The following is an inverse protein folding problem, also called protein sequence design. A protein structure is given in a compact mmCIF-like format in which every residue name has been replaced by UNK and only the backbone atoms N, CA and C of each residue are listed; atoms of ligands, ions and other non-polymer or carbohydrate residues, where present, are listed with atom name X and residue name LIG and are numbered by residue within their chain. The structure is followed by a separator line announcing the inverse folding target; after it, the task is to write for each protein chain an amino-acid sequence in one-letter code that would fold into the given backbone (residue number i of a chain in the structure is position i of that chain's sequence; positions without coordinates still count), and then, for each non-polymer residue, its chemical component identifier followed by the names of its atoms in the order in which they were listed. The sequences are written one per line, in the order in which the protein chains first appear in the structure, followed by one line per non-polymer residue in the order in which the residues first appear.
data_IF_358303004713
#
_entry.id   IF_358303004713
#
_cell.length_a   1.000
_cell.length_b   1.000
_cell.length_c   1.000
_cell.angle_alpha   90.00
_cell.angle_beta   90.00
_cell.angle_gamma   90.00
#
_symmetry.space_group_name_H-M   'P 1'
#
loop_
_entity.id
_entity.type
_entity.pdbx_description
1 polymer ?
#
# COMPACT_ATOMS: atom_id res chain seq x y z
N UNK A 1 -1.97 -32.41 -29.20
CA UNK A 1 -2.66 -32.65 -28.23
C UNK A 1 -3.24 -31.03 -27.68
N UNK A 2 -3.68 -30.12 -28.16
CA UNK A 2 -3.69 -28.83 -27.77
C UNK A 2 -5.36 -28.73 -28.01
N UNK A 3 -6.02 -29.50 -28.12
CA UNK A 3 -8.27 -29.47 -28.47
C UNK A 3 -8.49 -29.09 -27.15
N UNK A 4 -8.17 -29.88 -25.25
CA UNK A 4 -8.62 -30.08 -24.54
C UNK A 4 -8.25 -29.59 -23.13
N UNK A 5 -7.00 -28.78 -23.46
CA UNK A 5 -6.15 -28.26 -22.32
C UNK A 5 -7.51 -27.30 -22.11
N UNK A 6 -7.80 -26.98 -20.71
CA UNK A 6 -8.41 -25.66 -20.42
C UNK A 6 -7.20 -24.65 -19.82
N UNK A 7 -6.85 -23.72 -20.79
CA UNK A 7 -5.46 -22.62 -20.43
C UNK A 7 -6.07 -22.16 -19.27
N UNK A 8 -4.79 -22.63 -18.17
CA UNK A 8 -4.94 -22.19 -17.15
C UNK A 8 -4.60 -20.79 -16.70
N UNK A 9 -5.48 -19.60 -16.49
CA UNK A 9 -5.15 -18.39 -16.00
C UNK A 9 -4.10 -18.09 -14.86
N UNK A 10 -3.24 -17.66 -14.76
CA UNK A 10 -2.28 -16.94 -13.53
C UNK A 10 -3.36 -15.77 -12.67
N UNK A 11 -3.52 -16.10 -11.34
CA UNK A 11 -4.25 -14.86 -10.89
C UNK A 11 -3.14 -14.43 -10.16
N UNK A 12 -2.57 -13.25 -9.38
CA UNK A 12 -1.87 -12.93 -8.24
C UNK A 12 -2.57 -11.93 -7.58
N UNK A 13 -2.15 -12.00 -6.43
CA UNK A 13 -2.56 -10.59 -5.44
C UNK A 13 -1.34 -10.18 -4.62
N UNK A 14 -1.38 -8.72 -4.65
CA UNK A 14 -0.54 -7.55 -4.40
C UNK A 14 -1.29 -6.20 -3.27
N UNK A 15 -0.79 -5.89 -2.54
CA UNK A 15 -0.98 -5.14 -1.75
C UNK A 15 -0.42 -4.92 -0.43
N UNK A 16 -0.90 -4.55 0.44
CA UNK A 16 -0.75 -4.17 2.04
C UNK A 16 -1.11 -5.58 3.22
N UNK A 17 -2.08 -5.96 2.68
CA UNK A 17 -2.69 -7.36 3.21
C UNK A 17 -1.77 -8.08 3.58
N UNK A 18 -1.29 -8.48 4.80
CA UNK A 18 -0.71 -10.04 5.22
C UNK A 18 -1.90 -10.99 5.33
N UNK A 19 -1.25 -12.26 5.01
CA UNK A 19 -2.19 -13.33 5.21
C UNK A 19 -1.53 -13.82 6.95
N UNK A 20 -1.99 -13.40 8.17
CA UNK A 20 -1.73 -13.10 8.97
C UNK A 20 -2.86 -12.46 10.12
N UNK A 21 -2.58 -12.46 11.50
CA UNK A 21 -3.43 -12.34 12.63
C UNK A 21 -3.75 -10.33 12.76
N UNK A 22 -4.91 -10.40 13.35
CA UNK A 22 -5.13 -8.78 13.08
C UNK A 22 -5.59 -7.99 11.57
N UNK A 23 -5.84 -8.44 10.43
CA UNK A 23 -5.56 -8.20 9.41
C UNK A 23 -6.90 -8.16 8.75
N UNK A 24 -8.12 -9.30 9.09
CA UNK A 24 -9.35 -9.65 8.90
C UNK A 24 -10.10 -8.28 9.59
N UNK A 25 -10.87 -7.65 8.44
CA UNK A 25 -11.93 -6.12 9.21
C UNK A 25 -12.68 -5.82 8.06
N UNK A 26 -13.75 -4.86 8.39
CA UNK A 26 -14.77 -5.06 7.23
C UNK A 26 -14.69 -3.72 7.49
N UNK A 27 -15.93 -2.86 6.85
CA UNK A 27 -16.21 -1.30 6.68
C UNK A 27 -16.59 -0.93 8.12
N UNK A 28 -17.18 -1.41 8.93
CA UNK A 28 -17.57 -0.99 10.43
C UNK A 28 -16.68 -0.45 11.07
N UNK A 29 -15.09 -0.86 11.20
CA UNK A 29 -13.73 -0.79 11.78
C UNK A 29 -14.72 -0.93 13.58
N UNK A 30 -15.39 -1.65 13.84
CA UNK A 30 -15.70 -1.81 15.04
C UNK A 30 -14.80 -1.82 16.21
N UNK A 31 -14.44 -1.46 17.68
CA UNK A 31 -13.70 -1.08 18.39
C UNK A 31 -14.17 -2.14 19.30
N UNK A 32 -15.25 -2.51 19.23
CA UNK A 32 -15.74 -2.95 20.95
C UNK A 32 -16.56 -4.44 20.23
N UNK A 33 -16.90 -4.60 19.34
CA UNK A 33 -17.65 -5.66 19.26
C UNK A 33 -16.69 -7.05 19.00
N UNK A 34 -16.36 -7.48 19.72
CA UNK A 34 -15.48 -8.52 19.79
C UNK A 34 -15.72 -9.94 19.74
N UNK A 35 -17.03 -10.25 19.87
CA UNK A 35 -16.93 -11.81 20.07
C UNK A 35 -18.20 -12.38 19.05
N UNK A 36 -17.60 -11.51 18.08
CA UNK A 36 -18.29 -11.70 16.75
C UNK A 36 -17.06 -12.46 15.88
N UNK A 37 -16.55 -11.66 15.24
CA UNK A 37 -15.70 -11.95 13.96
C UNK A 37 -14.17 -12.14 14.11
N UNK A 38 -13.98 -11.54 15.64
CA UNK A 38 -12.41 -10.63 15.99
C UNK A 38 -12.39 -11.45 17.44
N UNK A 39 -12.98 -12.64 18.06
CA UNK A 39 -12.74 -13.08 18.81
C UNK A 39 -11.30 -14.15 18.98
N UNK A 40 -11.61 -14.74 18.22
CA UNK A 40 -10.15 -15.89 17.88
C UNK A 40 -9.06 -14.59 16.48
N UNK A 41 -8.99 -13.34 17.07
CA UNK A 41 -7.99 -12.84 15.92
C UNK A 41 -8.24 -11.20 16.32
N UNK A 42 -8.20 -11.41 18.01
CA UNK A 42 -7.90 -9.36 18.37
C UNK A 42 -6.64 -9.25 18.72
N UNK A 43 -6.97 -7.88 17.79
CA UNK A 43 -5.21 -7.35 17.56
C UNK A 43 -5.23 -5.94 17.89
N UNK A 44 -4.38 -5.84 18.71
CA UNK A 44 -4.04 -4.51 19.59
C UNK A 44 -2.52 -4.52 19.83
N UNK A 45 -1.70 -3.69 19.44
CA UNK A 45 -0.08 -3.71 19.87
C UNK A 45 0.28 -2.19 20.27
N UNK A 46 -1.14 -1.12 20.03
CA UNK A 46 -0.73 0.21 20.68
C UNK A 46 -0.54 0.34 22.40
N UNK A 47 -1.30 -0.54 22.94
CA UNK A 47 -1.85 -0.70 24.24
C UNK A 47 -0.50 -1.59 24.94
N UNK A 48 0.09 -1.18 26.38
CA UNK A 48 0.77 -2.53 26.38
C UNK A 48 0.14 -4.17 26.82
N UNK A 49 0.93 -5.05 26.65
CA UNK A 49 0.00 -6.58 26.84
C UNK A 49 -0.78 -6.70 28.02
N UNK A 50 0.44 -5.97 29.40
CA UNK A 50 -0.62 -6.00 30.92
C UNK A 50 -0.78 -5.38 31.32
N UNK A 51 -1.97 -4.47 30.39
CA UNK A 51 -2.86 -3.19 30.58
C UNK A 51 -4.25 -3.36 29.94
N UNK A 52 -3.24 -4.63 28.87
CA UNK A 52 -4.62 -4.99 27.90
C UNK A 52 -6.34 -5.32 28.35
N UNK A 53 -6.94 -5.21 28.54
CA UNK A 53 -8.16 -5.98 28.94
C UNK A 53 -9.11 -7.00 27.30
N UNK A 54 -8.50 -7.73 27.08
CA UNK A 54 -8.56 -8.03 25.52
C UNK A 54 -10.15 -8.61 25.02
N UNK A 55 -10.94 -8.76 26.53
CA UNK A 55 -12.23 -9.48 26.73
C UNK A 55 -13.23 -7.40 26.34
N UNK A 56 -12.57 -6.75 27.20
CA UNK A 56 -13.10 -4.85 26.85
C UNK A 56 -12.34 -4.40 25.52
N UNK A 57 -11.59 -4.79 24.87
CA UNK A 57 -11.04 -3.64 23.51
C UNK A 57 -10.64 -2.69 24.37
N UNK A 58 -10.37 -1.75 23.23
CA UNK A 58 -10.53 -1.55 21.99
C UNK A 58 -9.69 -2.66 21.12
N UNK A 59 -10.07 -3.36 20.29
CA UNK A 59 -9.06 -3.89 18.62
C UNK A 59 -8.91 -2.53 18.42
N UNK A 60 -7.27 -3.12 17.63
CA UNK A 60 -6.56 -2.05 16.76
C UNK A 60 -7.48 -2.26 14.95
N UNK A 61 -8.29 -1.12 14.93
CA UNK A 61 -8.82 -1.88 13.61
C UNK A 61 -8.05 -1.51 12.40
N UNK A 62 -7.90 -2.50 11.15
CA UNK A 62 -6.79 -2.39 10.07
C UNK A 62 -7.84 -2.19 8.86
N UNK A 63 -7.03 -0.90 8.25
CA UNK A 63 -7.11 -0.03 7.13
C UNK A 63 -6.28 -0.53 6.32
N UNK A 64 -6.86 -1.22 5.30
CA UNK A 64 -5.69 -1.56 4.18
C UNK A 64 -6.51 -1.73 3.03
N UNK A 65 -5.39 -1.82 1.53
CA UNK A 65 -5.95 -2.08 0.20
C UNK A 65 -5.16 -3.07 -0.24
N UNK A 66 -5.88 -4.01 -1.28
CA UNK A 66 -5.11 -5.00 -2.06
C UNK A 66 -5.80 -5.21 -3.17
N UNK A 67 -5.26 -5.81 -4.15
CA UNK A 67 -5.33 -5.67 -5.28
C UNK A 67 -5.14 -7.00 -5.97
N UNK A 68 -6.22 -7.81 -6.79
CA UNK A 68 -6.20 -9.00 -7.74
C UNK A 68 -5.71 -8.65 -9.32
N UNK A 69 -4.93 -9.13 -9.44
CA UNK A 69 -4.16 -9.07 -10.88
C UNK A 69 -4.08 -10.38 -11.39
N UNK A 70 -4.70 -10.06 -12.97
CA UNK A 70 -5.10 -11.51 -13.97
C UNK A 70 -4.41 -10.54 -15.32
N UNK A 71 -4.20 -11.74 -15.85
CA UNK A 71 -3.27 -11.41 -17.52
C UNK A 71 -2.04 -11.20 -17.44
N UNK A 72 -1.36 -10.82 -18.24
CA UNK A 72 -0.12 -10.63 -18.66
C UNK A 72 0.83 -10.03 -16.79
N UNK A 73 0.18 -9.09 -16.80
CA UNK A 73 0.79 -8.50 -15.46
C UNK A 73 0.66 -9.32 -14.22
N UNK A 74 0.24 -10.66 -13.85
CA UNK A 74 0.20 -11.32 -13.56
C UNK A 74 1.24 -12.44 -13.28
N UNK A 75 2.09 -12.38 -14.73
CA UNK A 75 2.89 -13.57 -15.02
C UNK A 75 4.33 -12.62 -14.58
N UNK A 76 4.49 -11.02 -14.61
CA UNK A 76 5.45 -10.52 -14.02
C UNK A 76 5.29 -10.56 -12.43
N UNK A 77 4.27 -10.72 -11.55
CA UNK A 77 4.24 -11.19 -10.05
C UNK A 77 5.03 -12.29 -10.38
N UNK A 78 4.26 -13.59 -11.21
CA UNK A 78 5.14 -14.71 -11.09
C UNK A 78 6.75 -14.73 -11.16
N UNK A 79 7.16 -14.06 -12.01
CA UNK A 79 8.53 -14.13 -12.46
C UNK A 79 8.91 -12.91 -10.85
N UNK A 80 8.82 -12.43 -10.54
CA UNK A 80 9.32 -11.87 -8.85
C UNK A 80 9.60 -13.04 -8.34
N UNK A 81 8.27 -13.27 -7.92
CA UNK A 81 8.41 -15.03 -7.11
C UNK A 81 9.10 -16.08 -7.38
N UNK A 82 9.55 -16.09 -8.48
CA UNK A 82 10.55 -17.10 -9.44
C UNK A 82 12.07 -16.98 -8.80
N UNK A 83 12.51 -15.33 -9.30
CA UNK A 83 13.80 -14.95 -9.35
C UNK A 83 13.92 -14.96 -7.75
N UNK A 84 13.37 -14.20 -6.60
CA UNK A 84 13.49 -14.49 -5.25
C UNK A 84 13.59 -16.06 -4.70
N UNK A 85 12.74 -17.15 -5.06
CA UNK A 85 13.09 -18.48 -4.81
C UNK A 85 14.42 -18.84 -5.54
N UNK A 86 14.30 -18.47 -6.45
CA UNK A 86 16.20 -19.07 -6.65
C UNK A 86 16.95 -18.45 -6.21
N UNK A 87 17.17 -17.54 -5.98
CA UNK A 87 18.06 -16.46 -4.92
C UNK A 87 18.22 -17.10 -3.48
N UNK A 88 17.09 -17.06 -3.02
CA UNK A 88 17.04 -17.30 -1.08
C UNK A 88 16.66 -18.98 -0.85
N UNK A 89 15.96 -19.63 -1.99
CA UNK A 89 15.64 -20.79 -1.63
C UNK A 89 16.04 -21.78 -2.92
N UNK A 90 16.78 -21.51 -3.73
CA UNK A 90 17.23 -22.36 -5.22
C UNK A 90 18.11 -23.94 -4.64
N UNK A 91 18.46 -23.93 -3.65
CA UNK A 91 19.19 -24.96 -3.02
C UNK A 91 18.34 -26.16 -2.79
N UNK A 92 16.99 -25.90 -2.18
CA UNK A 92 16.06 -27.06 -2.39
C UNK A 92 15.81 -27.73 -3.36
N UNK A 93 16.89 -27.51 -4.87
CA UNK A 93 16.07 -27.80 -5.96
C UNK A 93 16.84 -29.01 -6.29
N UNK A 94 18.27 -29.32 -5.35
CA UNK A 94 19.08 -30.26 -4.97
C UNK A 94 18.09 -31.17 -4.06
N UNK A 95 16.79 -31.27 -3.53
CA UNK A 95 16.73 -32.23 -2.99
C UNK A 95 16.23 -33.68 -3.75
N UNK A 96 16.69 -34.66 -3.28
CA UNK A 96 16.67 -35.93 -3.96
C UNK A 96 15.31 -36.14 -4.27
N UNK A 97 15.75 -36.07 -6.05
CA UNK A 97 14.30 -37.43 -6.63
C UNK A 97 14.10 -38.17 -5.51
N UNK A 98 12.73 -38.53 -5.64
CA UNK A 98 12.16 -39.37 -4.76
C UNK A 98 12.12 -40.74 -4.92
N UNK A 99 13.70 -41.41 -5.48
CA UNK A 99 13.95 -43.21 -5.72
C UNK A 99 14.62 -43.66 -4.73
N UNK A 100 15.02 -42.95 -3.34
CA UNK A 100 15.85 -43.47 -2.35
C UNK A 100 15.99 -42.95 -1.24
N UNK A 101 14.73 -42.84 -0.69
CA UNK A 101 14.79 -42.09 1.06
C UNK A 101 13.63 -43.24 1.76
N UNK A 102 14.34 -44.54 2.07
CA UNK A 102 14.75 -45.52 3.65
C UNK A 102 13.27 -45.23 4.25
N UNK A 103 12.86 -46.84 4.30
CA UNK A 103 12.33 -47.11 5.74
C UNK A 103 12.37 -46.10 6.81
N UNK A 104 11.36 -45.38 7.45
CA UNK A 104 12.20 -45.06 8.84
C UNK A 104 11.82 -43.46 8.84
N UNK A 105 10.49 -42.33 8.85
CA UNK A 105 10.46 -41.69 9.94
C UNK A 105 10.90 -40.48 9.48
N UNK A 106 11.38 -39.71 8.44
CA UNK A 106 11.53 -38.46 7.88
C UNK A 106 10.77 -37.66 7.48
N UNK A 107 9.91 -36.53 8.18
CA UNK A 107 8.63 -36.22 7.86
C UNK A 107 9.63 -34.37 7.26
N UNK A 108 10.88 -34.30 7.65
CA UNK A 108 11.03 -32.87 7.21
C UNK A 108 11.34 -33.23 5.70
N UNK A 109 11.82 -34.26 5.14
CA UNK A 109 12.40 -34.16 3.63
C UNK A 109 11.08 -34.68 2.57
N UNK A 110 10.18 -35.18 3.32
CA UNK A 110 8.54 -34.88 2.22
C UNK A 110 8.18 -33.48 1.48
N UNK A 111 8.44 -32.79 2.86
CA UNK A 111 7.82 -30.81 2.46
C UNK A 111 8.94 -30.41 1.09
N UNK A 112 10.13 -31.05 1.74
CA UNK A 112 11.55 -30.08 0.39
C UNK A 112 11.07 -30.71 -0.48
N UNK A 113 10.79 -31.64 -0.75
CA UNK A 113 10.62 -32.51 -2.07
C UNK A 113 9.70 -32.20 -2.73
N UNK A 114 8.14 -31.56 -1.61
CA UNK A 114 6.86 -31.22 -2.16
C UNK A 114 7.01 -30.00 -3.19
N UNK A 115 7.88 -29.16 -2.12
CA UNK A 115 7.99 -27.54 -2.42
C UNK A 115 8.73 -27.42 -3.96
N UNK A 116 10.05 -28.18 -4.01
CA UNK A 116 10.91 -28.70 -5.41
C UNK A 116 9.93 -29.14 -7.00
N UNK A 117 8.88 -29.62 -6.17
CA UNK A 117 7.93 -30.23 -7.29
C UNK A 117 6.89 -29.14 -7.74
N UNK A 118 6.37 -28.53 -6.79
CA UNK A 118 5.37 -27.07 -7.04
C UNK A 118 6.30 -26.01 -7.83
N UNK A 119 7.43 -25.74 -7.60
CA UNK A 119 8.30 -25.51 -8.13
C UNK A 119 8.78 -25.37 -9.65
N UNK A 120 8.90 -26.29 -9.74
CA UNK A 120 9.24 -27.34 -11.13
C UNK A 120 7.93 -26.71 -12.01
N UNK A 121 6.59 -26.95 -11.42
CA UNK A 121 5.43 -26.58 -12.29
C UNK A 121 5.00 -25.11 -12.43
N UNK A 122 5.49 -24.12 -11.40
CA UNK A 122 5.35 -22.87 -11.20
C UNK A 122 6.88 -22.45 -12.56
N UNK A 123 7.95 -22.64 -12.89
CA UNK A 123 8.87 -22.53 -13.85
C UNK A 123 8.56 -23.18 -14.59
N UNK A 124 7.71 -24.25 -15.38
CA UNK A 124 7.29 -24.57 -16.62
C UNK A 124 5.99 -23.64 -16.96
N UNK A 125 5.16 -23.02 -16.09
CA UNK A 125 3.76 -21.95 -16.05
C UNK A 125 4.40 -20.65 -16.88
N UNK A 126 5.89 -20.22 -15.86
CA UNK A 126 6.12 -19.31 -16.50
C UNK A 126 6.69 -19.15 -17.76
N UNK A 127 7.03 -20.13 -18.14
CA UNK A 127 7.69 -20.13 -19.07
C UNK A 127 6.61 -20.67 -20.60
N UNK A 128 6.07 -21.18 -20.51
CA UNK A 128 4.94 -21.15 -21.39
C UNK A 128 4.06 -19.94 -21.41
N UNK A 129 3.78 -19.08 -20.24
CA UNK A 129 3.22 -17.69 -20.22
C UNK A 129 3.65 -16.70 -20.85
N UNK A 130 5.40 -17.00 -20.73
CA UNK A 130 5.99 -15.69 -21.67
C UNK A 130 6.42 -16.42 -22.84
N UNK A 131 5.85 -17.48 -23.44
CA UNK A 131 6.43 -18.05 -24.72
C UNK A 131 4.84 -17.83 -25.71
N UNK A 132 3.68 -17.82 -24.88
CA UNK A 132 2.50 -17.43 -24.91
C UNK A 132 2.65 -15.81 -25.41
N UNK A 133 2.72 -15.07 -24.30
CA UNK A 133 3.60 -13.58 -24.66
C UNK A 133 4.13 -13.08 -25.80
N UNK A 134 5.00 -14.14 -25.95
CA UNK A 134 6.15 -14.38 -27.55
C UNK A 134 5.51 -14.40 -28.74
N UNK A 135 4.42 -14.98 -28.55
CA UNK A 135 4.13 -15.66 -29.89
C UNK A 135 3.76 -14.54 -30.64
N UNK A 136 4.18 -14.22 -31.75
CA UNK A 136 4.28 -13.57 -32.72
C UNK A 136 3.05 -12.53 -33.14
N UNK A 137 3.20 -11.10 -32.66
CA UNK A 137 2.56 -9.97 -33.11
C UNK A 137 2.70 -9.95 -34.68
N UNK A 138 3.36 -11.08 -35.18
CA UNK A 138 3.13 -10.83 -36.92
C UNK A 138 1.76 -11.35 -37.23
N UNK A 139 1.01 -12.32 -36.38
CA UNK A 139 -0.97 -12.15 -36.35
C UNK A 139 -1.55 -10.68 -36.55
N UNK A 140 -0.76 -10.02 -35.24
CA UNK A 140 -1.41 -8.91 -35.51
C UNK A 140 -1.14 -7.57 -36.18
N UNK A 141 0.29 -7.97 -37.43
CA UNK A 141 0.57 -7.18 -38.13
C UNK A 141 -0.70 -7.05 -39.68
N UNK A 142 -1.63 -8.13 -40.05
CA UNK A 142 -2.37 -8.26 -40.96
C UNK A 142 -4.19 -7.41 -40.33
N UNK A 143 -4.17 -7.51 -38.60
CA UNK A 143 -4.87 -6.59 -38.11
C UNK A 143 -4.81 -5.29 -37.82
N UNK A 144 -3.60 -4.72 -37.54
CA UNK A 144 -3.30 -3.44 -37.78
C UNK A 144 -3.95 -2.46 -38.51
N UNK A 145 -3.92 -2.57 -39.73
CA UNK A 145 -5.00 -1.87 -40.77
C UNK A 145 -6.63 -1.51 -40.01
N UNK A 146 -7.23 -3.02 -39.77
CA UNK A 146 -8.17 -2.91 -38.78
C UNK A 146 -8.19 -1.99 -37.32
N UNK A 147 -7.20 -2.00 -36.64
CA UNK A 147 -6.99 -1.52 -35.27
C UNK A 147 -6.54 0.08 -35.46
N UNK A 148 -5.94 0.66 -36.68
CA UNK A 148 -6.16 1.72 -36.82
C UNK A 148 -6.99 2.18 -37.04
N UNK A 149 -8.15 1.71 -37.66
CA UNK A 149 -9.45 2.09 -38.01
C UNK A 149 -10.47 2.14 -37.06
N UNK A 150 -10.16 1.42 -36.49
CA UNK A 150 -10.97 1.20 -35.18
C UNK A 150 -10.51 2.47 -33.80
N UNK A 151 -9.51 2.62 -33.82
CA UNK A 151 -8.82 3.50 -32.68
C UNK A 151 -9.18 4.99 -33.61
N UNK A 152 -9.26 5.26 -34.64
CA UNK A 152 -9.61 6.19 -35.47
C UNK A 152 -11.20 6.61 -34.45
N UNK A 153 -12.46 5.29 -34.81
CA UNK A 153 -13.41 5.15 -34.93
C UNK A 153 -13.83 5.57 -33.46
N UNK A 154 -12.97 5.07 -32.60
CA UNK A 154 -13.12 4.72 -31.21
C UNK A 154 -12.44 6.53 -30.28
N UNK A 155 -11.59 7.14 -31.03
CA UNK A 155 -10.86 8.47 -30.85
C UNK A 155 -13.02 9.65 -31.15
N UNK A 156 -13.64 9.28 -32.55
CA UNK A 156 -14.51 9.75 -32.67
C UNK A 156 -15.74 9.57 -31.95
N UNK A 157 -15.85 8.05 -30.97
CA UNK A 157 -16.57 8.17 -29.92
C UNK A 157 -16.37 9.01 -28.89
N UNK A 158 -15.23 8.74 -28.37
CA UNK A 158 -14.93 9.98 -27.66
C UNK A 158 -15.21 11.51 -27.72
N UNK A 159 -14.51 11.60 -29.10
CA UNK A 159 -14.95 12.83 -29.10
C UNK A 159 -16.51 13.64 -28.74
N UNK A 160 -17.68 12.02 -29.63
CA UNK A 160 -18.93 11.90 -29.68
C UNK A 160 -19.53 12.13 -28.24
N UNK A 161 -19.22 11.41 -27.44
CA UNK A 161 -19.33 11.27 -26.04
C UNK A 161 -19.08 12.84 -25.28
N UNK A 162 -18.12 13.38 -25.33
CA UNK A 162 -17.69 14.42 -24.76
C UNK A 162 -18.26 15.86 -25.08
N UNK A 163 -19.02 15.61 -26.42
CA UNK A 163 -19.56 16.34 -26.77
C UNK A 163 -21.70 16.22 -26.50
N UNK A 164 -21.74 14.78 -26.35
CA UNK A 164 -22.99 14.65 -25.40
C UNK A 164 -22.92 14.86 -24.32
N UNK A 165 -21.88 14.65 -23.40
CA UNK A 165 -21.69 15.12 -22.00
C UNK A 165 -22.10 16.54 -21.93
N UNK A 166 -21.40 17.68 -22.83
CA UNK A 166 -21.16 18.94 -22.92
C UNK A 166 -22.81 19.06 -23.44
N UNK A 167 -23.53 18.51 -24.39
CA UNK A 167 -25.03 18.74 -24.38
C UNK A 167 -25.80 17.93 -23.41
N UNK A 168 -25.47 16.99 -22.64
CA UNK A 168 -26.69 16.91 -21.57
C UNK A 168 -26.55 17.74 -20.36
N UNK A 169 -25.33 18.17 -19.88
CA UNK A 169 -24.90 19.42 -19.24
C UNK A 169 -25.72 20.78 -19.49
N UNK A 170 -25.90 20.79 -20.91
CA UNK A 170 -26.41 21.73 -21.70
C UNK A 170 -28.33 21.87 -21.33
N UNK A 171 -28.84 20.32 -21.55
CA UNK A 171 -29.93 20.41 -21.61
C UNK A 171 -30.49 20.23 -19.82
N UNK A 172 -29.83 19.84 -19.29
CA UNK A 172 -30.01 19.90 -17.54
C UNK A 172 -29.94 21.08 -16.69
N UNK A 173 -28.75 22.03 -17.43
CA UNK A 173 -29.26 23.63 -16.95
C UNK A 173 -30.25 24.39 -17.57
N UNK A 174 -31.41 23.80 -18.80
CA UNK A 174 -32.48 24.61 -19.71
C UNK A 174 -33.84 23.97 -18.82
N UNK A 175 -33.25 22.98 -17.63
CA UNK A 175 -34.71 22.72 -17.06
C UNK A 175 -35.81 22.04 -17.65
N UNK A 176 -35.56 21.30 -18.73
CA UNK A 176 -36.66 20.15 -19.13
C UNK A 176 -36.33 18.77 -18.40
N UNK A 177 -37.38 18.47 -18.03
CA UNK A 177 -37.99 17.07 -17.15
C UNK A 177 -38.22 16.19 -17.73
N UNK A 178 -38.26 15.31 -17.30
CA UNK A 178 -39.18 13.62 -17.09
C UNK A 178 -40.03 12.78 -18.39
N UNK A 179 -39.35 11.76 -17.84
CA UNK A 179 -40.28 10.77 -18.51
C UNK A 179 -40.31 9.17 -17.36
N UNK A 180 -40.88 9.26 -16.47
CA UNK A 180 -41.47 8.35 -15.48
C UNK A 180 -41.07 6.87 -16.26
N UNK A 181 -40.55 5.67 -15.40
CA UNK A 181 -41.16 3.92 -15.81
C UNK A 181 -40.49 3.00 -14.84
N UNK A 182 -41.74 2.72 -14.31
CA UNK A 182 -41.85 1.81 -13.18
C UNK A 182 -40.75 0.29 -13.86
N UNK A 183 -40.59 -0.33 -13.34
CA UNK A 183 -40.02 -1.87 -14.16
C UNK A 183 -40.00 -2.64 -12.96
N UNK A 184 -41.15 -3.69 -13.06
CA UNK A 184 -41.60 -4.73 -11.63
C UNK A 184 -40.54 -6.05 -11.69
N UNK A 185 -39.92 -6.19 -10.48
CA UNK A 185 -39.45 -7.58 -10.20
C UNK A 185 -39.51 -8.55 -10.58
N UNK A 186 -39.26 -9.43 -11.44
CA UNK A 186 -39.46 -10.85 -12.01
C UNK A 186 -38.17 -11.57 -11.19
N UNK A 187 -38.34 -12.32 -10.24
CA UNK A 187 -37.50 -13.16 -10.12
C UNK A 187 -36.97 -14.72 -11.46
N UNK A 188 -36.17 -14.43 -11.74
CA UNK A 188 -35.53 -15.18 -12.96
C UNK A 188 -33.60 -15.33 -12.06
N UNK A 189 -33.72 -16.62 -11.95
CA UNK A 189 -32.35 -17.40 -11.71
C UNK A 189 -31.82 -17.11 -12.95
N UNK A 190 -30.49 -16.47 -12.81
CA UNK A 190 -29.57 -15.96 -13.88
C UNK A 190 -28.16 -16.56 -13.29
N UNK A 191 -28.56 -17.91 -14.42
CA UNK A 191 -26.99 -18.70 -14.30
C UNK A 191 -25.74 -18.06 -14.89
N UNK A 192 -24.88 -17.55 -14.24
CA UNK A 192 -23.64 -16.99 -14.42
C UNK A 192 -23.14 -17.04 -15.74
N UNK A 193 -23.53 -16.31 -16.54
CA UNK A 193 -22.38 -15.78 -17.88
C UNK A 193 -22.02 -14.51 -17.27
N UNK A 194 -20.77 -14.93 -16.95
CA UNK A 194 -19.38 -14.36 -17.11
C UNK A 194 -19.53 -12.73 -17.63
N UNK A 195 -20.25 -11.81 -17.82
CA UNK A 195 -19.94 -10.53 -18.00
C UNK A 195 -18.80 -10.26 -17.96
N UNK A 196 -17.80 -10.45 -18.86
CA UNK A 196 -16.51 -10.07 -19.01
C UNK A 196 -16.75 -8.72 -19.42
N UNK A 197 -16.72 -7.62 -18.35
CA UNK A 197 -16.62 -6.24 -18.61
C UNK A 197 -14.97 -6.27 -18.65
N UNK A 198 -14.46 -6.17 -19.85
CA UNK A 198 -12.48 -6.06 -19.64
C UNK A 198 -12.65 -4.70 -19.45
N UNK A 199 -12.00 -4.25 -18.25
CA UNK A 199 -11.55 -3.16 -18.23
C UNK A 199 -10.08 -3.17 -18.69
N UNK A 200 -9.79 -2.81 -19.74
CA UNK A 200 -7.91 -2.84 -20.21
C UNK A 200 -7.68 -1.86 -19.86
N UNK A 201 -6.66 -2.34 -18.46
CA UNK A 201 -5.97 -1.67 -17.70
C UNK A 201 -4.65 -1.85 -17.79
N UNK A 202 -3.62 -0.69 -18.33
CA UNK A 202 -2.59 -1.17 -18.21
C UNK A 202 -2.27 -1.26 -16.89
N UNK A 203 -0.96 -2.64 -16.49
CA UNK A 203 -0.54 -2.58 -15.62
C UNK A 203 0.96 -2.65 -15.63
N UNK A 204 1.97 -1.98 -14.84
CA UNK A 204 3.45 -2.59 -14.75
C UNK A 204 3.36 -2.68 -13.25
N UNK A 205 4.15 -3.74 -12.92
CA UNK A 205 4.53 -4.18 -11.76
C UNK A 205 5.35 -3.29 -11.88
N UNK A 206 6.33 -2.71 -10.60
CA UNK A 206 7.11 -1.99 -9.91
C UNK A 206 7.51 -2.62 -8.61
N UNK A 207 8.89 -2.28 -8.29
CA UNK A 207 9.51 -3.21 -7.14
C UNK A 207 10.73 -2.34 -6.29
N UNK A 208 11.10 -2.79 -5.11
CA UNK A 208 12.21 -2.59 -4.73
C UNK A 208 12.53 -3.59 -4.08
N UNK A 209 14.13 -3.92 -4.98
CA UNK A 209 15.01 -5.13 -4.69
C UNK A 209 16.47 -4.84 -5.51
N UNK A 210 17.08 -5.86 -4.46
CA UNK A 210 18.63 -6.13 -4.86
C UNK A 210 19.04 -7.40 -5.23
N UNK A 211 20.47 -7.66 -5.35
CA UNK A 211 20.63 -8.87 -6.39
C UNK A 211 21.01 -9.62 -4.87
N UNK A 212 20.83 -9.52 -4.10
CA UNK A 212 20.99 -10.40 -2.46
C UNK A 212 19.67 -10.98 -1.97
N UNK A 213 18.70 -10.45 -2.59
CA UNK A 213 17.17 -10.62 -2.96
C UNK A 213 16.31 -11.22 -4.09
N UNK A 214 16.95 -11.11 -5.48
CA UNK A 214 16.40 -11.92 -6.59
C UNK A 214 17.65 -11.89 -7.12
N UNK A 215 17.24 -13.15 -8.34
CA UNK A 215 18.45 -13.31 -9.59
C UNK A 215 17.42 -12.39 -10.87
N UNK A 216 18.25 -11.51 -11.36
CA UNK A 216 17.39 -10.17 -12.02
C UNK A 216 17.97 -10.82 -13.67
N UNK A 217 16.99 -10.74 -14.36
CA UNK A 217 16.81 -11.21 -15.42
C UNK A 217 17.93 -10.92 -16.30
N UNK A 218 18.99 -11.26 -16.97
CA UNK A 218 20.07 -10.57 -17.74
C UNK A 218 19.54 -9.90 -19.11
N UNK A 219 18.04 -9.78 -19.40
CA UNK A 219 17.99 -8.97 -20.51
C UNK A 219 17.38 -8.53 -20.05
N UNK A 220 16.66 -7.87 -18.91
CA UNK A 220 16.24 -6.45 -17.98
C UNK A 220 17.64 -5.77 -17.82
N UNK A 221 17.67 -4.58 -18.96
CA UNK A 221 18.53 -3.52 -19.29
C UNK A 221 18.22 -2.15 -17.99
N UNK A 222 19.61 -1.33 -18.29
CA UNK A 222 19.35 0.14 -17.56
C UNK A 222 18.01 0.65 -18.04
N UNK A 223 17.09 1.80 -17.80
CA UNK A 223 17.18 1.85 -16.24
C UNK A 223 16.61 1.41 -15.07
N UNK A 224 15.65 0.37 -15.61
CA UNK A 224 15.46 -0.31 -14.48
C UNK A 224 16.29 -1.13 -13.20
N UNK A 225 17.00 -1.73 -13.63
CA UNK A 225 18.05 -2.35 -12.88
C UNK A 225 19.13 -1.27 -12.92
N UNK A 226 19.96 -0.87 -12.14
CA UNK A 226 21.26 0.28 -11.81
C UNK A 226 22.66 -0.87 -11.06
N UNK A 227 23.27 0.02 -11.18
CA UNK A 227 24.58 -1.03 -10.67
C UNK A 227 24.97 0.57 -9.43
N UNK A 228 24.37 -0.07 -8.34
CA UNK A 228 24.86 0.58 -7.05
C UNK A 228 26.04 1.29 -7.23
N UNK A 229 26.48 3.10 -7.91
CA UNK A 229 26.98 3.55 -7.56
C UNK A 229 28.33 3.95 -6.29
N UNK A 230 27.83 3.70 -5.09
CA UNK A 230 28.70 3.38 -4.07
C UNK A 230 28.99 1.65 -3.80
N UNK A 231 28.90 1.09 -4.27
CA UNK A 231 29.03 -0.81 -4.53
C UNK A 231 30.16 -0.76 -4.96
N UNK A 232 31.27 -1.27 -3.85
CA UNK A 232 32.98 -1.72 -4.12
C UNK A 232 32.24 -3.26 -5.56
N UNK A 233 30.90 -3.98 -5.26
CA UNK A 233 31.11 -5.47 -6.03
C UNK A 233 29.70 -5.13 -7.11
N UNK A 234 29.54 -4.16 -7.83
CA UNK A 234 28.78 -3.67 -9.15
C UNK A 234 27.42 -4.34 -8.26
N UNK A 235 26.97 -4.36 -7.00
CA UNK A 235 25.85 -4.48 -6.93
C UNK A 235 24.45 -3.64 -7.48
N UNK A 236 23.47 -5.03 -8.06
CA UNK A 236 22.31 -4.34 -8.72
C UNK A 236 21.49 -4.15 -8.06
N UNK A 237 20.58 -2.82 -8.34
CA UNK A 237 19.30 -2.87 -7.46
C UNK A 237 18.12 -2.27 -8.48
N UNK A 238 17.41 -2.45 -8.30
CA UNK A 238 16.08 -2.22 -8.99
C UNK A 238 15.14 -1.27 -7.92
N UNK A 239 15.26 -0.24 -8.32
CA UNK A 239 14.35 1.07 -7.73
C UNK A 239 13.26 1.46 -8.15
N UNK A 240 12.48 0.63 -9.20
CA UNK A 240 11.86 1.34 -10.06
C UNK A 240 10.02 1.23 -9.26
N UNK A 241 10.36 1.20 -8.00
CA UNK A 241 9.50 1.86 -6.89
C UNK A 241 9.23 3.54 -6.54
N UNK A 242 10.98 3.70 -6.13
CA UNK A 242 10.83 5.03 -6.24
C UNK A 242 10.67 5.87 -6.88
N UNK A 243 11.28 5.43 -8.65
CA UNK A 243 11.08 5.85 -9.69
C UNK A 243 9.87 6.39 -9.82
N UNK A 244 8.99 5.17 -10.28
CA UNK A 244 7.54 5.03 -10.20
C UNK A 244 6.50 5.98 -9.41
N UNK A 245 6.65 6.15 -8.40
CA UNK A 245 6.01 7.17 -7.47
C UNK A 245 6.40 8.80 -7.86
N UNK A 246 8.11 8.81 -8.23
CA UNK A 246 8.22 10.40 -8.56
C UNK A 246 7.36 10.38 -9.91
N UNK A 247 7.50 9.47 -10.93
CA UNK A 247 6.94 9.65 -12.05
C UNK A 247 5.72 10.50 -12.25
N UNK A 248 4.78 9.55 -11.43
CA UNK A 248 3.70 9.87 -11.66
C UNK A 248 3.03 11.39 -10.62
N UNK A 249 3.86 11.79 -9.71
CA UNK A 249 3.51 13.00 -8.78
C UNK A 249 3.66 14.37 -9.88
N UNK A 250 4.87 13.83 -10.60
CA UNK A 250 5.26 14.58 -11.52
C UNK A 250 4.09 15.29 -13.00
N UNK A 251 3.50 13.93 -12.86
CA UNK A 251 2.77 14.61 -14.03
C UNK A 251 1.68 14.71 -13.73
N UNK A 252 1.15 14.53 -12.00
CA UNK A 252 -0.27 14.91 -11.97
C UNK A 252 -0.31 16.27 -12.06
N UNK A 253 -1.93 16.69 -12.40
CA UNK A 253 -2.63 17.75 -13.20
C UNK A 253 -3.28 18.24 -12.01
N UNK A 254 -4.40 17.36 -11.43
CA UNK A 254 -5.22 17.91 -10.38
C UNK A 254 -4.92 17.84 -8.90
N UNK A 255 -4.88 16.28 -8.53
CA UNK A 255 -4.97 16.12 -7.00
C UNK A 255 -4.22 14.63 -7.15
N UNK A 256 -3.65 14.85 -6.11
CA UNK A 256 -2.95 13.29 -5.51
C UNK A 256 -3.41 12.96 -4.39
N UNK A 257 -3.91 11.23 -4.35
CA UNK A 257 -4.12 11.17 -2.45
C UNK A 257 -3.71 9.65 -2.39
N UNK A 258 -3.49 9.98 -1.72
CA UNK A 258 -2.26 9.08 -0.69
C UNK A 258 -2.96 8.54 0.79
N UNK A 259 -2.89 6.52 1.09
CA UNK A 259 -2.83 6.43 2.05
C UNK A 259 -1.93 5.31 1.98
N UNK A 260 -1.09 6.12 3.63
CA UNK A 260 0.46 5.20 3.88
C UNK A 260 0.70 5.02 5.45
N UNK A 261 1.24 3.69 5.88
CA UNK A 261 0.96 3.46 6.75
C UNK A 261 2.32 4.55 7.50
N UNK A 262 3.55 5.00 6.63
CA UNK A 262 4.00 5.81 6.91
C UNK A 262 4.55 7.18 5.88
N UNK A 263 4.67 7.88 6.21
CA UNK A 263 4.77 9.31 4.97
C UNK A 263 6.26 10.29 5.94
N UNK A 264 7.57 9.78 5.64
CA UNK A 264 9.11 10.12 5.88
C UNK A 264 9.55 10.00 4.46
N UNK A 265 10.78 11.49 4.52
CA UNK A 265 11.36 11.61 3.12
C UNK A 265 12.03 12.62 2.93
N UNK A 266 12.56 12.65 2.05
CA UNK A 266 13.48 14.22 1.81
C UNK A 266 14.45 14.63 2.84
N UNK A 267 14.66 13.94 3.55
CA UNK A 267 15.60 14.31 5.01
C UNK A 267 17.08 15.71 4.52
N UNK A 268 17.30 15.85 3.41
CA UNK A 268 18.19 16.62 3.13
C UNK A 268 17.59 17.58 2.91
N UNK A 269 16.55 17.71 3.08
CA UNK A 269 15.50 19.23 2.80
C UNK A 269 14.73 19.74 4.18
N UNK A 270 14.83 18.75 5.17
CA UNK A 270 14.51 19.02 6.56
C UNK A 270 15.35 20.45 7.47
N UNK A 271 14.54 21.06 8.42
CA UNK A 271 15.17 22.03 9.06
C UNK A 271 16.35 21.65 9.33
N UNK A 272 16.04 20.42 10.16
CA UNK A 272 17.18 20.06 11.16
C UNK A 272 17.36 18.05 10.85
N UNK A 273 18.49 17.88 11.31
CA UNK A 273 18.34 16.14 11.21
C UNK A 273 18.46 15.37 9.62
N UNK A 274 19.32 16.86 9.02
CA UNK A 274 19.57 16.21 7.36
C UNK A 274 20.30 15.13 6.96
N UNK A 275 21.23 14.55 7.47
CA UNK A 275 21.66 13.48 7.49
C UNK A 275 21.00 12.36 8.26
N UNK A 276 19.59 12.51 8.29
CA UNK A 276 19.13 11.41 8.99
C UNK A 276 18.68 10.08 7.70
N UNK A 277 19.80 10.51 6.69
CA UNK A 277 19.31 8.81 5.59
C UNK A 277 18.27 8.87 4.87
N UNK A 278 16.78 9.51 5.35
CA UNK A 278 15.80 9.46 5.05
C UNK A 278 15.59 10.38 3.21
N UNK A 279 16.36 9.69 2.53
CA UNK A 279 16.59 10.07 1.10
C UNK A 279 15.61 10.28 0.28
N UNK A 280 14.64 9.48 0.21
CA UNK A 280 13.57 9.26 -1.04
C UNK A 280 12.97 10.75 -1.16
N UNK A 281 12.38 10.74 -2.70
CA UNK A 281 12.02 12.36 -3.34
C UNK A 281 10.85 12.62 -2.89
N UNK A 282 9.81 11.39 -2.75
CA UNK A 282 8.70 11.50 -2.57
C UNK A 282 7.62 12.69 -1.89
N UNK A 283 8.29 12.95 -0.39
CA UNK A 283 7.84 14.59 -0.11
C UNK A 283 8.20 15.70 -0.80
N UNK A 284 9.49 15.73 -1.10
CA UNK A 284 9.99 16.90 -1.64
C UNK A 284 9.11 16.69 -3.23
N UNK A 285 9.24 15.86 -4.32
CA UNK A 285 8.46 16.37 -5.09
C UNK A 285 6.95 16.79 -4.99
N UNK A 286 6.10 15.99 -4.26
CA UNK A 286 4.91 16.32 -4.10
C UNK A 286 4.49 17.50 -3.52
N UNK A 287 5.70 18.29 -2.88
CA UNK A 287 6.09 19.55 -2.31
C UNK A 287 6.43 20.77 -3.83
N UNK A 288 7.18 20.53 -4.63
CA UNK A 288 7.45 21.29 -5.78
C UNK A 288 6.29 20.87 -6.91
N UNK A 289 5.58 20.15 -6.99
CA UNK A 289 4.31 19.72 -7.66
C UNK A 289 3.86 21.04 -7.13
N UNK A 290 2.82 20.85 -5.93
CA UNK A 290 2.17 22.29 -5.23
C UNK A 290 2.91 23.57 -5.51
N UNK A 291 3.76 23.80 -5.14
CA UNK A 291 4.63 24.98 -5.65
C UNK A 291 4.43 25.52 -7.26
N UNK A 292 4.62 24.61 -8.02
CA UNK A 292 4.63 24.41 -9.75
C UNK A 292 3.46 24.95 -9.59
N UNK A 293 2.01 24.47 -9.07
CA UNK A 293 0.65 24.74 -9.36
C UNK A 293 0.49 26.06 -8.88
N UNK A 294 0.73 26.54 -7.91
CA UNK A 294 0.49 28.08 -7.00
C UNK A 294 1.19 28.35 -7.91
N UNK A 295 2.75 28.77 -8.36
CA UNK A 295 3.42 29.24 -9.38
C UNK A 295 2.13 29.56 -10.74
N UNK A 296 1.52 28.99 -11.19
CA UNK A 296 0.92 29.20 -12.73
C UNK A 296 -0.73 29.54 -12.32
N UNK A 297 -0.68 29.75 -10.86
CA UNK A 297 -2.08 29.92 -9.85
C UNK A 297 -3.38 28.45 -10.36
N UNK A 298 -2.81 27.27 -10.68
CA UNK A 298 -3.96 26.34 -11.46
C UNK A 298 -4.02 25.33 -9.82
N UNK A 299 -5.19 25.18 -10.04
CA UNK A 299 -5.78 24.18 -8.41
C UNK A 299 -5.32 22.62 -8.57
N UNK A 300 -4.65 22.75 -7.21
CA UNK A 300 -4.02 21.10 -6.95
C UNK A 300 -4.10 20.69 -5.71
N UNK A 301 -4.52 19.78 -5.08
CA UNK A 301 -4.59 19.28 -3.89
C UNK A 301 -3.56 17.79 -3.84
N UNK A 302 -2.98 18.02 -2.41
CA UNK A 302 -2.22 16.45 -2.31
C UNK A 302 -3.21 16.21 -1.15
N UNK A 303 -3.95 14.90 -0.60
CA UNK A 303 -4.11 14.59 0.68
C UNK A 303 -3.65 13.15 0.85
N UNK A 304 -3.15 13.15 1.75
CA UNK A 304 -2.64 12.35 2.72
C UNK A 304 -3.06 11.43 4.10
N UNK A 305 -3.48 10.29 3.95
CA UNK A 305 -3.73 9.21 5.02
C UNK A 305 -2.92 8.85 5.81
N UNK A 306 -2.38 9.28 7.11
CA UNK A 306 -1.73 8.30 7.80
C UNK A 306 -2.23 7.66 9.32
N UNK A 307 -1.77 6.58 9.54
CA UNK A 307 -2.28 6.53 11.44
C UNK A 307 -1.60 7.40 11.85
N UNK A 308 -2.52 7.68 13.08
CA UNK A 308 -2.50 8.89 14.43
C UNK A 308 -1.10 8.95 15.01
N UNK A 309 -0.59 7.18 15.20
CA UNK A 309 0.44 7.05 15.29
C UNK A 309 1.09 5.49 14.63
N UNK A 310 2.46 4.86 14.26
CA UNK A 310 2.84 4.00 14.07
C UNK A 310 2.41 2.94 14.91
N UNK A 311 2.19 1.96 14.62
CA UNK A 311 1.82 0.57 15.56
C UNK A 311 2.98 0.15 16.38
N UNK A 312 2.10 -0.28 17.56
CA UNK A 312 3.34 -0.01 18.85
C UNK A 312 3.27 0.93 20.17
N UNK A 313 3.45 0.80 21.43
CA UNK A 313 2.82 1.90 22.13
C UNK A 313 3.60 3.45 21.86
N UNK A 314 2.33 3.91 21.77
CA UNK A 314 3.15 5.50 21.56
C UNK A 314 4.30 6.20 22.53
N UNK A 315 4.41 5.78 23.70
CA UNK A 315 5.43 6.23 24.16
C UNK A 315 6.98 5.55 24.22
N UNK A 316 6.57 4.74 23.52
CA UNK A 316 8.14 4.34 22.83
C UNK A 316 8.56 4.82 22.17
N UNK A 317 10.52 4.48 22.14
CA UNK A 317 11.34 5.28 21.96
C UNK A 317 11.01 5.06 19.99
N UNK A 318 10.93 3.92 19.52
CA UNK A 318 10.81 3.75 18.20
C UNK A 318 9.41 4.85 17.76
N UNK A 319 8.40 4.47 18.13
CA UNK A 319 7.38 5.89 18.14
C UNK A 319 7.56 7.14 17.77
N UNK A 320 7.87 7.45 18.78
CA UNK A 320 8.25 8.91 19.04
C UNK A 320 9.57 9.29 18.14
N UNK A 321 10.47 8.60 17.57
CA UNK A 321 11.34 8.72 16.55
C UNK A 321 11.14 9.28 14.93
N UNK A 322 10.22 7.47 14.88
CA UNK A 322 9.24 8.06 13.88
C UNK A 322 8.50 8.93 13.76
N UNK A 323 7.68 9.63 14.64
CA UNK A 323 6.31 10.33 14.65
C UNK A 323 7.47 11.99 14.69
N UNK A 324 8.74 12.12 14.79
CA UNK A 324 9.64 13.45 14.94
C UNK A 324 10.32 13.03 13.43
N UNK A 325 10.72 12.37 12.97
CA UNK A 325 10.43 11.78 10.92
C UNK A 325 9.56 12.28 10.38
N UNK A 326 8.07 12.00 10.48
CA UNK A 326 7.25 12.16 10.03
C UNK A 326 6.78 13.69 10.25
N UNK A 327 7.00 14.23 11.54
CA UNK A 327 6.94 16.09 11.59
C UNK A 327 7.89 17.08 11.13
N UNK A 328 9.10 16.23 10.49
CA UNK A 328 9.89 17.38 10.12
C UNK A 328 9.83 16.98 8.52
N UNK A 329 9.34 15.59 7.90
CA UNK A 329 8.70 15.19 6.44
C UNK A 329 7.48 16.44 6.16
N UNK A 330 6.25 16.49 7.14
CA UNK A 330 5.31 17.49 7.13
C UNK A 330 5.94 18.81 6.87
N UNK A 331 6.71 19.41 8.02
CA UNK A 331 7.02 20.55 8.02
C UNK A 331 7.63 21.00 6.91
N UNK A 332 8.90 20.23 6.13
CA UNK A 332 9.53 20.56 5.33
C UNK A 332 8.23 20.56 4.14
N UNK A 333 7.26 19.85 3.89
CA UNK A 333 6.42 20.62 3.14
C UNK A 333 5.76 22.12 3.16
N UNK A 334 4.98 21.78 3.96
CA UNK A 334 4.48 23.10 4.49
C UNK A 334 5.11 24.43 4.43
N UNK A 335 6.46 24.07 4.67
CA UNK A 335 7.55 25.46 4.60
C UNK A 335 7.71 26.01 3.20
N UNK A 336 7.96 25.29 2.39
CA UNK A 336 8.05 25.28 0.85
C UNK A 336 6.94 25.63 0.24
N UNK A 337 5.47 25.36 0.73
CA UNK A 337 3.97 25.65 0.28
C UNK A 337 4.06 27.06 0.92
N UNK A 338 4.30 27.36 2.29
CA UNK A 338 3.42 28.64 2.54
C UNK A 338 5.28 29.56 2.04
N UNK A 339 6.10 29.31 1.71
CA UNK A 339 7.31 30.37 0.44
C UNK A 339 6.80 30.49 -0.88
N UNK A 340 6.15 29.31 -1.25
CA UNK A 340 5.60 29.70 -2.53
C UNK A 340 4.00 30.45 -2.31
N UNK A 341 3.32 30.68 -2.14
CA UNK A 341 2.41 31.09 -1.28
C UNK A 341 2.95 32.75 -1.39
N UNK A 342 3.92 32.95 -0.64
CA UNK A 342 4.39 34.14 -0.46
C UNK A 342 5.25 34.51 -1.49
N UNK A 343 5.70 34.38 -2.28
CA UNK A 343 6.41 34.89 -3.48
C UNK A 343 5.19 34.97 -4.37
N UNK A 344 4.62 34.41 -4.11
CA UNK A 344 3.21 35.12 -5.61
C UNK A 344 2.31 35.81 -4.58
N UNK A 345 2.55 36.72 -3.86
CA UNK A 345 2.02 37.60 -3.26
C UNK A 345 0.21 37.09 -2.54
N UNK A 346 -0.05 36.11 -2.69
CA UNK A 346 -1.16 35.34 -2.05
C UNK A 346 -1.59 35.35 -0.78
N UNK A 347 -0.26 35.69 0.39
CA UNK A 347 -0.44 35.69 1.41
C UNK A 347 -1.50 36.13 2.26
N UNK A 348 -2.23 35.71 3.50
CA UNK A 348 -3.86 36.10 3.89
C UNK A 348 -4.87 35.87 2.92
N UNK A 349 -4.98 35.49 1.69
CA UNK A 349 -5.90 34.70 1.12
C UNK A 349 -5.85 33.21 0.95
N UNK A 350 -4.48 32.56 0.91
CA UNK A 350 -4.50 31.15 0.96
C UNK A 350 -3.07 30.92 1.91
N UNK A 351 -3.43 29.97 2.40
CA UNK A 351 -3.05 28.60 3.41
C UNK A 351 -2.28 27.56 2.79
N UNK A 352 -1.35 27.20 3.15
CA UNK A 352 -0.99 25.77 2.89
C UNK A 352 -1.70 24.45 2.70
N UNK A 353 -2.49 24.39 3.93
CA UNK A 353 -3.53 23.56 3.84
C UNK A 353 -4.78 23.86 2.60
N UNK A 354 -4.49 24.65 2.18
CA UNK A 354 -5.60 24.70 0.37
C UNK A 354 -4.65 24.15 -0.05
N UNK A 355 -3.26 23.54 -0.17
CA UNK A 355 -2.88 22.77 -1.28
C UNK A 355 -2.48 21.12 -0.35
N UNK A 356 -2.40 21.14 0.80
CA UNK A 356 -1.97 20.16 1.15
C UNK A 356 -2.27 19.78 2.53
N UNK A 357 -3.24 18.16 2.41
CA UNK A 357 -3.92 18.11 3.34
C UNK A 357 -3.32 16.84 4.34
N UNK A 358 -3.29 16.78 5.74
CA UNK A 358 -2.41 15.33 6.18
C UNK A 358 -4.14 14.87 7.51
N UNK A 359 -4.40 13.50 7.23
CA UNK A 359 -5.16 13.43 7.83
C UNK A 359 -4.84 11.47 8.99
N UNK A 360 -5.50 11.50 9.68
CA UNK A 360 -5.97 9.98 10.44
C UNK A 360 -7.01 9.78 10.49
N UNK A 361 -6.91 8.28 10.70
CA UNK A 361 -8.78 7.77 10.83
C UNK A 361 -8.75 7.02 12.25
N UNK A 362 -9.68 7.38 12.75
CA UNK A 362 -10.32 6.95 14.13
C UNK A 362 -11.87 6.71 14.42
N UNK A 363 -12.09 5.82 15.12
CA UNK A 363 -13.27 5.52 15.74
C UNK A 363 -13.77 5.53 16.65
N UNK A 364 -15.58 5.73 17.29
CA UNK A 364 -15.64 6.19 18.36
C UNK A 364 -16.94 5.32 18.44
N UNK A 365 -16.87 4.72 19.25
CA UNK A 365 -18.42 3.75 19.73
C UNK A 365 -19.56 4.00 20.55
N UNK A 366 -20.59 4.52 20.51
CA UNK A 366 -21.31 4.43 22.18
C UNK A 366 -21.14 3.51 23.13
N UNK A 367 -22.04 4.18 23.92
CA UNK A 367 -21.93 2.92 25.40
C UNK A 367 -23.20 1.76 25.36
N UNK A 368 -22.85 0.57 25.24
CA UNK A 368 -23.45 -0.57 25.88
C UNK A 368 -23.38 -0.46 26.91
N UNK A 369 -24.22 0.21 27.77
CA UNK A 369 -24.60 0.55 29.38
C UNK A 369 -24.44 -0.88 30.18
N UNK A 370 -23.56 -2.04 29.56
CA UNK A 370 -24.20 -3.53 30.42
C UNK A 370 -22.15 -4.09 30.64
N UNK A 371 -21.38 -3.57 30.01
CA UNK A 371 -19.86 -3.55 30.23
C UNK A 371 -19.27 -2.76 31.19
N UNK A 372 -19.78 -1.67 31.75
CA UNK A 372 -18.96 -0.34 32.47
C UNK A 372 -19.40 -0.86 33.79
N UNK A 373 -19.92 -2.00 34.56
CA UNK A 373 -20.44 -1.83 36.07
C UNK A 373 -19.57 -2.63 36.74
N UNK A 374 -18.44 -3.60 35.86
CA UNK A 374 -17.66 -4.41 36.62
C UNK A 374 -16.50 -3.47 36.90
N UNK A 375 -16.40 -3.47 38.03
CA UNK A 375 -15.02 -2.54 38.61
C UNK A 375 -13.64 -2.50 37.45
N UNK A 376 -13.43 -1.58 36.92
CA UNK A 376 -12.21 -1.04 36.47
C UNK A 376 -11.27 -1.51 38.03
N UNK A 377 -10.33 -1.99 37.66
CA UNK A 377 -9.11 -2.44 38.35
C UNK A 377 -9.11 -0.87 39.22
N UNK A 378 -8.64 -0.81 40.37
CA UNK A 378 -8.49 0.61 40.78
C UNK A 378 -6.59 0.81 40.85
N UNK A 379 -5.91 1.48 40.41
CA UNK A 379 -4.81 1.58 40.00
C UNK A 379 -4.04 0.76 40.74
N UNK A 380 -3.70 -0.55 40.43
CA UNK A 380 -2.62 -1.26 41.54
C UNK A 380 -1.46 -1.28 40.42
N UNK A 381 -0.31 -0.38 40.50
CA UNK A 381 1.12 -0.25 40.27
C UNK A 381 1.45 0.53 38.93
N UNK A 382 0.97 1.78 39.00
CA UNK A 382 2.20 2.96 38.79
C UNK A 382 3.50 2.17 38.49
N UNK A 383 3.88 1.90 39.16
CA UNK A 383 5.67 1.26 39.67
C UNK A 383 5.48 -0.29 38.67
N UNK A 384 4.18 -1.01 37.80
CA UNK A 384 4.99 -2.03 36.93
C UNK A 384 4.72 -1.24 35.60
N UNK A 385 4.03 -0.50 35.25
CA UNK A 385 3.99 0.69 33.59
C UNK A 385 5.52 1.13 33.26
N UNK A 386 5.84 2.13 35.11
CA UNK A 386 7.72 2.22 34.95
C UNK A 386 8.69 0.66 35.00
N UNK A 387 8.28 -0.33 35.44
CA UNK A 387 8.72 -1.34 35.53
C UNK A 387 9.16 -2.01 33.91
N UNK A 388 8.06 -1.77 33.12
CA UNK A 388 7.51 -2.19 31.75
C UNK A 388 8.42 -1.28 30.83
N UNK A 389 8.49 -0.30 30.97
CA UNK A 389 8.93 1.12 30.21
C UNK A 389 10.43 1.08 30.06
N UNK A 390 10.96 0.11 31.38
CA UNK A 390 12.73 0.35 31.81
C UNK A 390 13.17 -1.15 31.59
N UNK A 391 12.03 -2.25 30.90
CA UNK A 391 12.28 -3.45 30.38
C UNK A 391 12.63 -3.63 28.88
N UNK A 392 12.23 -2.58 27.99
CA UNK A 392 12.14 -2.49 26.74
C UNK A 392 13.51 -3.12 26.59
N UNK A 393 14.29 -3.80 25.50
CA UNK A 393 15.81 -4.60 25.86
C UNK A 393 16.98 -3.57 24.75
N UNK A 394 16.81 -2.29 25.27
CA UNK A 394 17.62 -1.32 23.72
C UNK A 394 17.85 -0.15 24.27
N UNK A 395 17.45 0.52 25.76
CA UNK A 395 18.22 1.77 25.90
C UNK A 395 19.38 1.28 26.55
N UNK A 396 20.47 1.94 26.07
CA UNK A 396 21.80 1.98 26.67
C UNK A 396 21.73 3.95 26.97
N UNK A 397 21.63 4.21 28.22
CA UNK A 397 21.36 5.41 28.80
C UNK A 397 21.18 6.62 28.16
N UNK A 398 19.79 7.03 28.38
CA UNK A 398 19.42 8.38 28.68
C UNK A 398 18.23 8.27 29.18
N UNK A 399 18.42 9.32 30.29
CA UNK A 399 17.74 9.62 31.40
C UNK A 399 15.96 10.19 30.79
N UNK A 400 14.87 8.97 31.03
CA UNK A 400 13.54 9.83 30.38
C UNK A 400 13.14 10.71 31.70
N UNK A 401 12.41 11.66 30.84
CA UNK A 401 12.19 12.44 31.96
C UNK A 401 10.77 12.07 32.19
N UNK A 402 10.28 12.49 33.74
CA UNK A 402 9.86 11.40 34.76
C UNK A 402 8.24 12.07 34.02
N UNK A 403 7.70 13.40 33.50
CA UNK A 403 6.77 13.68 33.75
C UNK A 403 5.82 12.95 32.27
N UNK A 404 6.54 12.39 31.33
CA UNK A 404 6.08 11.53 30.43
C UNK A 404 5.06 10.22 31.37
N UNK A 405 5.47 9.54 32.30
CA UNK A 405 5.73 8.49 32.62
C UNK A 405 4.25 8.59 33.53
N UNK A 406 3.40 9.86 34.22
CA UNK A 406 1.94 9.90 34.69
C UNK A 406 1.43 9.81 33.68
N UNK A 407 1.65 10.17 32.07
CA UNK A 407 0.61 10.52 31.40
C UNK A 407 -0.31 9.39 30.84
N UNK A 408 0.92 8.52 30.74
CA UNK A 408 0.26 7.28 30.00
C UNK A 408 -0.21 5.79 31.12
N UNK A 409 0.07 6.24 32.54
CA UNK A 409 -0.58 5.59 32.87
C UNK A 409 -1.62 5.27 33.28
N UNK A 410 -2.57 6.20 32.88
CA UNK A 410 -3.82 6.48 32.87
C UNK A 410 -4.28 6.37 31.16
N UNK A 411 -3.65 6.07 30.40
CA UNK A 411 -4.31 6.43 28.98
C UNK A 411 -5.04 4.88 28.43
N UNK A 412 -4.66 4.02 28.67
CA UNK A 412 -5.83 3.10 28.44
C UNK A 412 -6.79 3.01 28.93
N UNK A 413 -7.41 3.41 30.34
CA UNK A 413 -8.35 3.80 31.00
C UNK A 413 -8.74 4.88 30.64
N UNK A 414 -8.53 6.02 29.64
CA UNK A 414 -8.72 7.24 28.94
C UNK A 414 -9.37 6.24 27.95
N UNK A 415 -9.02 5.48 27.20
CA UNK A 415 -9.50 4.68 25.79
C UNK A 415 -11.02 4.29 26.05
N UNK A 416 -10.75 3.25 27.24
CA UNK A 416 -11.83 2.79 27.39
C UNK A 416 -13.59 3.51 27.65
N UNK A 417 -12.84 4.72 28.49
CA UNK A 417 -13.99 5.81 29.41
C UNK A 417 -14.42 6.57 27.89
N UNK A 418 -13.64 6.70 26.76
CA UNK A 418 -14.09 7.89 25.60
C UNK A 418 -14.31 6.97 24.88
N UNK A 419 -14.34 5.62 24.80
CA UNK A 419 -14.63 4.41 23.85
C UNK A 419 -14.08 4.88 21.90
N UNK A 420 -13.09 5.43 22.23
CA UNK A 420 -12.28 5.68 20.76
C UNK A 420 -10.94 5.40 20.89
N UNK A 421 -11.00 5.18 19.44
CA UNK A 421 -9.24 4.51 19.24
C UNK A 421 -8.96 5.06 17.60
N UNK A 422 -7.76 4.79 17.16
CA UNK A 422 -7.51 5.07 15.92
C UNK A 422 -7.64 3.70 14.91
N UNK A 423 -7.76 3.83 13.89
CA UNK A 423 -8.50 3.09 12.88
C UNK A 423 -6.54 2.82 12.27
N UNK A 424 -5.89 2.22 12.08
CA UNK A 424 -4.45 2.00 11.75
C UNK A 424 -4.61 1.77 10.40
N UNK A 425 -4.06 2.99 9.89
CA UNK A 425 -3.77 3.22 8.39
C UNK A 425 -2.71 2.32 7.84
N UNK A 426 -2.87 1.02 7.64
CA UNK A 426 -1.74 -0.33 6.85
C UNK A 426 -1.76 0.06 5.02
N UNK A 427 -2.39 0.58 4.55
CA UNK A 427 -2.38 0.69 3.16
C UNK A 427 -1.12 1.39 2.65
N UNK A 428 -0.95 0.71 1.79
CA UNK A 428 0.41 1.83 0.40
C UNK A 428 -0.09 1.79 -0.99
N UNK A 429 -1.12 3.17 -0.79
CA UNK A 429 -2.05 3.41 -1.75
C UNK A 429 -1.44 4.66 -2.48
N UNK A 430 -1.25 5.23 -3.54
CA UNK A 430 -1.14 6.09 -4.26
C UNK A 430 -2.16 6.43 -5.34
N UNK A 431 -2.98 7.30 -5.34
CA UNK A 431 -3.87 7.58 -6.59
C UNK A 431 -3.21 9.00 -7.27
N UNK A 432 -3.73 9.16 -8.68
CA UNK A 432 -3.36 10.40 -9.20
C UNK A 432 -4.52 10.81 -10.31
N UNK A 433 -5.11 11.67 -10.37
CA UNK A 433 -5.95 12.15 -10.91
C UNK A 433 -7.14 11.28 -11.33
N UNK A 434 -7.77 10.30 -11.04
CA UNK A 434 -8.71 9.36 -10.78
C UNK A 434 -8.42 7.90 -12.32
N UNK A 435 -6.87 8.76 -12.98
CA UNK A 435 -6.67 7.79 -13.70
C UNK A 435 -5.28 6.84 -13.31
N UNK A 436 -4.67 7.53 -12.42
CA UNK A 436 -3.56 6.11 -11.89
C UNK A 436 -3.91 5.83 -10.51
N UNK A 437 -3.70 4.56 -10.55
CA UNK A 437 -3.71 3.76 -8.97
C UNK A 437 -2.78 3.08 -8.60
N UNK A 438 -1.94 3.10 -7.69
CA UNK A 438 -0.43 2.20 -7.18
C UNK A 438 -0.96 1.78 -5.52
N UNK A 439 -0.94 0.28 -6.19
CA UNK A 439 -1.61 -0.35 -4.82
C UNK A 439 -0.04 -1.53 -4.42
N UNK A 440 0.48 -1.69 -3.59
CA UNK A 440 0.97 -2.50 -2.91
C UNK A 440 1.69 -2.79 -1.55
N UNK A 441 3.26 -3.02 -1.56
CA UNK A 441 3.63 -3.19 0.24
C UNK A 441 4.30 -1.95 0.30
N UNK A 442 4.88 -0.68 -0.71
CA UNK A 442 5.95 -0.22 0.09
C UNK A 442 5.30 1.06 0.78
N UNK A 443 5.73 1.10 1.66
CA UNK A 443 5.52 2.84 2.45
C UNK A 443 6.35 3.76 2.28
N UNK A 444 5.68 4.80 2.02
CA UNK A 444 6.50 6.21 1.98
C UNK A 444 7.22 6.29 2.74
N UNK A 445 8.77 5.57 2.97
CA UNK A 445 9.89 5.92 4.34
C UNK A 445 10.96 5.43 3.06
N UNK A 446 12.40 5.42 3.45
CA UNK A 446 13.41 4.69 2.89
C UNK A 446 13.63 3.25 2.75
N UNK A 447 13.15 3.14 3.76
CA UNK A 447 12.94 1.52 4.17
C UNK A 447 12.59 0.93 2.82
N UNK A 448 11.11 1.06 2.25
CA UNK A 448 10.36 0.37 0.91
C UNK A 448 11.73 1.23 -0.22
N UNK A 449 11.35 2.42 -0.25
CA UNK A 449 12.06 3.25 -1.51
C UNK A 449 13.45 3.24 -1.99
N UNK A 450 14.33 2.82 -0.82
CA UNK A 450 16.22 2.60 -1.04
C UNK A 450 16.11 1.40 -2.46
N UNK A 451 15.58 0.24 -2.30
CA UNK A 451 15.93 -0.74 -3.05
C UNK A 451 16.86 -1.29 -2.71
N UNK A 452 17.68 -1.09 -1.67
CA UNK A 452 19.00 -1.90 -0.84
C UNK A 452 18.21 -2.27 0.43
N UNK A 453 17.21 -1.76 0.71
CA UNK A 453 16.76 -2.50 1.90
C UNK A 453 15.36 -3.21 1.92
N UNK A 454 14.50 -3.02 2.36
CA UNK A 454 12.85 -4.21 2.47
C UNK A 454 13.39 -4.78 1.22
N UNK A 455 12.94 -5.31 0.67
CA UNK A 455 11.90 -5.84 -1.01
C UNK A 455 10.11 -5.75 -0.97
N UNK A 456 10.14 -4.89 -1.92
CA UNK A 456 8.66 -4.42 -2.07
C UNK A 456 8.14 -5.05 -3.45
N UNK A 457 7.09 -4.56 -3.59
CA UNK A 457 6.05 -4.85 -4.68
C UNK A 457 4.98 -4.13 -5.00
N UNK A 458 4.63 -3.25 -5.96
CA UNK A 458 3.54 -3.19 -6.31
C UNK A 458 3.08 -2.82 -7.62
N UNK A 459 2.00 -2.83 -8.02
CA UNK A 459 0.97 -2.88 -9.48
C UNK A 459 0.31 -1.28 -9.46
N UNK A 460 1.42 -0.60 -10.61
CA UNK A 460 1.12 0.69 -10.78
C UNK A 460 -0.12 0.47 -11.69
N UNK A 461 -1.39 0.60 -11.84
CA UNK A 461 -2.56 0.61 -12.71
C UNK A 461 -2.97 1.51 -13.42
N UNK A 462 -3.15 1.65 -14.63
CA UNK A 462 -3.72 2.89 -15.87
C UNK A 462 -4.34 2.30 -16.40
N UNK A 463 -5.91 3.34 -16.42
CA UNK A 463 -6.90 3.27 -17.30
C UNK A 463 -6.64 3.32 -19.25
#
# INVERSE_FOLDING_TARGET
NYKNSKVKEITAFVGGIDITNGRYDDSSKTLFNIDRTHKDDFYQNCIPPDLLLKDRGPREPWQDIHARITGAAAVDLLKNFIERWHKQAGWLRFAPRQNNCCKNGCTNNSNRIRNAVEMRKLEKLLKYSVAAAALPQAFLKEKKQDMDALFNKAQEVFRLRRRNSELTDFFRERGVGSADGTIKHSNKKRENKANANVNDKVIQIIRSADDNSAIFDKRIQPPRIYIDPLSKHNHKVDNSMHKGYVHHIRHAKNFIYIESQYFIGSSHLWAEARNAGATNLVPAELAEKICSKIRVNEPFHVYVIVPLYPEGFPGSSPVKQILRFRMLTVQMVYTRIAKAIKEQGLTGQKTPTDYFSVFFLGNREADDSELLHSEIPENQDENKLVKTLNRSPNTIGEEEDVEDVEDYGNAYQNVLRNRRFQIYVHSKLLIVDDQVAVIGSANINQRSFDGRRDTEISASMFE
#
